data_IF_601163268655
#
_entry.id   IF_601163268655
#
_cell.length_a   1.000
_cell.length_b   1.000
_cell.length_c   1.000
_cell.angle_alpha   90.00
_cell.angle_beta   90.00
_cell.angle_gamma   90.00
#
_symmetry.space_group_name_H-M   'P 1'
#
loop_
_entity.id
_entity.type
_entity.pdbx_description
1 polymer ?
#
# COMPACT_ATOMS: atom_id res chain seq x y z
N UNK A 1 -14.09 14.46 8.99
CA UNK A 1 -13.43 13.22 8.93
C UNK A 1 -12.74 12.77 7.89
N UNK A 2 -11.54 12.48 7.82
CA UNK A 2 -10.47 12.15 7.01
C UNK A 2 -10.82 10.77 6.48
N UNK A 3 -10.95 10.71 4.98
CA UNK A 3 -10.85 9.18 4.80
C UNK A 3 -9.97 9.24 3.54
N UNK A 4 -8.96 7.93 4.10
CA UNK A 4 -8.01 7.70 3.54
C UNK A 4 -7.88 6.06 2.76
N UNK A 5 -6.83 6.42 2.04
CA UNK A 5 -6.32 4.55 1.09
C UNK A 5 -5.58 4.38 1.83
N UNK A 6 -5.18 3.01 2.76
CA UNK A 6 -4.06 2.23 2.90
C UNK A 6 -4.07 1.48 1.88
N UNK A 7 -2.41 1.65 1.52
CA UNK A 7 -2.12 0.00 0.35
C UNK A 7 -1.04 -0.37 1.15
N UNK A 8 -0.68 -1.86 0.99
CA UNK A 8 0.09 -3.06 1.75
C UNK A 8 0.55 -3.72 0.88
N UNK A 9 1.43 -4.09 0.88
CA UNK A 9 2.42 -5.59 -0.26
C UNK A 9 3.25 -6.18 0.49
N UNK A 10 2.37 -7.62 1.05
CA UNK A 10 3.67 -8.50 2.02
C UNK A 10 4.45 -9.00 0.85
N UNK A 11 5.47 -9.57 1.50
CA UNK A 11 6.70 -10.43 1.48
C UNK A 11 6.04 -11.47 0.42
N UNK A 12 4.94 -12.23 0.74
CA UNK A 12 4.28 -13.43 0.10
C UNK A 12 3.70 -12.95 -1.05
N UNK A 13 3.93 -11.92 -2.09
CA UNK A 13 4.03 -11.33 -3.07
C UNK A 13 2.44 -11.93 -3.54
N UNK A 14 1.59 -12.27 -2.86
CA UNK A 14 0.13 -12.53 -3.02
C UNK A 14 -0.80 -11.99 -3.86
N UNK A 15 -0.50 -10.35 -3.81
CA UNK A 15 -1.50 -9.51 -3.89
C UNK A 15 -0.91 -7.94 -3.29
N UNK A 16 -1.92 -7.05 -3.43
CA UNK A 16 -1.98 -5.71 -3.57
C UNK A 16 -3.21 -5.74 -2.02
N UNK A 17 -2.91 -5.35 -1.14
CA UNK A 17 -4.38 -5.11 -0.42
C UNK A 17 -4.49 -3.66 -0.33
N UNK A 18 -5.43 -2.99 -0.26
CA UNK A 18 -6.09 -2.07 -0.21
C UNK A 18 -7.60 -1.72 1.16
N UNK A 19 -7.15 -1.05 1.30
CA UNK A 19 -8.09 -0.20 1.93
C UNK A 19 -8.64 1.23 2.19
N UNK A 20 -9.98 1.40 1.88
CA UNK A 20 -10.47 2.54 2.47
C UNK A 20 -10.98 2.87 3.88
N UNK A 21 -10.36 3.78 4.50
CA UNK A 21 -10.64 3.63 6.37
C UNK A 21 -11.27 5.22 6.53
N UNK A 22 -12.44 5.80 7.53
CA UNK A 22 -12.78 6.52 7.41
C UNK A 22 -12.29 6.51 8.63
N UNK A 23 -11.16 7.73 9.22
CA UNK A 23 -10.90 8.19 10.30
C UNK A 23 -11.39 9.36 11.02
N UNK A 24 -11.80 8.93 12.58
CA UNK A 24 -12.38 10.64 13.44
C UNK A 24 -11.83 10.57 14.96
N UNK A 25 -11.41 11.68 15.28
CA UNK A 25 -10.71 11.78 16.56
C UNK A 25 -11.77 12.97 17.51
N UNK A 26 -11.77 12.76 18.72
CA UNK A 26 -12.61 13.37 19.41
C UNK A 26 -11.51 13.62 20.64
N UNK A 27 -11.53 15.22 20.99
CA UNK A 27 -10.86 16.08 21.97
C UNK A 27 -9.53 17.08 21.18
N UNK A 28 -8.61 17.13 22.04
CA UNK A 28 -7.46 18.32 21.47
C UNK A 28 -6.49 17.54 21.78
N UNK A 29 -4.79 17.64 21.41
CA UNK A 29 -3.95 17.58 21.75
C UNK A 29 -3.53 17.78 23.27
N UNK A 30 -3.28 16.99 24.18
CA UNK A 30 -2.71 15.50 23.60
C UNK A 30 -3.29 14.58 23.98
N UNK A 31 -4.62 14.42 24.31
CA UNK A 31 -5.85 14.14 24.84
C UNK A 31 -6.97 13.30 23.86
N UNK A 32 -6.34 13.17 22.41
CA UNK A 32 -7.33 13.34 21.66
C UNK A 32 -7.63 11.57 21.34
N UNK A 33 -8.56 10.91 21.02
CA UNK A 33 -9.27 9.90 20.98
C UNK A 33 -9.75 9.41 19.54
N UNK A 34 -8.61 8.75 18.49
CA UNK A 34 -8.79 7.93 17.61
C UNK A 34 -10.10 7.16 17.13
N UNK A 35 -10.91 6.79 16.49
CA UNK A 35 -11.88 6.12 16.02
C UNK A 35 -11.54 5.93 14.42
N UNK A 36 -11.72 4.64 14.33
CA UNK A 36 -11.85 4.17 12.48
C UNK A 36 -12.77 3.55 12.04
N UNK A 37 -13.33 3.49 11.05
CA UNK A 37 -14.05 2.34 10.62
C UNK A 37 -13.52 2.19 8.69
N UNK A 38 -13.45 0.85 8.67
CA UNK A 38 -12.84 0.00 7.38
C UNK A 38 -14.61 -0.15 6.50
N UNK A 39 -14.29 0.95 5.89
CA UNK A 39 -15.13 1.37 4.45
C UNK A 39 -15.69 -0.02 3.56
N UNK A 40 -14.53 -0.08 3.32
CA UNK A 40 -13.87 -1.69 2.36
C UNK A 40 -12.62 -1.55 2.06
N UNK A 41 -12.59 -3.34 1.58
CA UNK A 41 -11.22 -3.51 1.84
C UNK A 41 -11.17 -4.45 1.27
N UNK A 42 -9.83 -4.99 0.17
CA UNK A 42 -9.61 -5.83 -0.84
C UNK A 42 -8.35 -6.24 -0.93
N UNK A 43 -8.19 -7.73 -1.51
CA UNK A 43 -6.79 -7.93 -2.13
C UNK A 43 -7.03 -7.77 -3.83
N UNK A 44 -6.05 -7.23 -4.68
CA UNK A 44 -5.57 -7.44 -5.68
C UNK A 44 -4.80 -8.36 -6.36
N UNK A 45 -4.87 -9.40 -6.76
CA UNK A 45 -3.81 -10.15 -7.02
C UNK A 45 -2.58 -10.09 -7.79
N UNK A 46 -2.02 -9.98 -7.76
CA UNK A 46 -0.26 -9.59 -8.67
C UNK A 46 -0.32 -10.66 -9.49
N UNK A 47 -0.42 -9.65 -10.88
CA UNK A 47 0.21 -10.75 -11.88
C UNK A 47 1.18 -11.56 -11.97
N UNK A 48 1.85 -12.50 -12.71
CA UNK A 48 2.72 -13.13 -12.59
C UNK A 48 4.29 -12.03 -13.10
N UNK A 49 3.70 -11.56 -13.68
CA UNK A 49 5.06 -10.23 -14.10
C UNK A 49 5.55 -9.39 -12.92
N UNK A 50 4.56 -8.46 -11.97
CA UNK A 50 4.53 -8.18 -10.79
C UNK A 50 5.39 -9.14 -9.89
N UNK A 51 4.65 -9.79 -9.35
CA UNK A 51 5.26 -11.14 -8.59
C UNK A 51 6.83 -11.05 -8.50
N UNK A 52 6.94 -11.49 -10.38
CA UNK A 52 8.47 -11.67 -10.39
C UNK A 52 9.49 -10.42 -10.66
N UNK A 53 8.66 -9.14 -11.01
CA UNK A 53 9.52 -8.23 -10.88
C UNK A 53 10.22 -7.61 -9.16
N UNK A 54 8.96 -7.71 -8.38
CA UNK A 54 9.24 -7.63 -6.98
C UNK A 54 10.06 -8.53 -6.26
N UNK A 55 9.52 -10.09 -6.15
CA UNK A 55 10.31 -11.11 -6.10
C UNK A 55 12.57 -10.23 -6.23
N UNK A 56 12.46 -10.54 -7.44
CA UNK A 56 13.87 -10.13 -7.96
C UNK A 56 14.61 -8.93 -7.79
N UNK A 57 13.32 -7.81 -6.49
CA UNK A 57 13.90 -6.43 -6.58
C UNK A 57 15.60 -6.40 -5.60
N UNK A 58 15.55 -7.16 -4.64
CA UNK A 58 17.22 -6.90 -3.87
C UNK A 58 18.52 -7.54 -4.96
N UNK A 59 18.20 -7.90 -6.17
CA UNK A 59 19.52 -8.39 -6.50
C UNK A 59 19.32 -7.54 -7.82
N UNK A 60 18.59 -6.33 -7.78
CA UNK A 60 18.85 -5.34 -9.64
C UNK A 60 20.23 -4.25 -8.47
N UNK A 61 20.62 -4.01 -9.77
CA UNK A 61 21.68 -3.22 -9.41
C UNK A 61 21.04 -1.45 -9.47
N UNK A 62 21.25 -0.90 -8.70
CA UNK A 62 20.48 0.82 -8.27
C UNK A 62 20.11 1.50 -9.22
N UNK A 63 20.89 1.45 -10.63
CA UNK A 63 19.53 1.93 -11.84
C UNK A 63 18.46 1.25 -11.98
N UNK A 64 18.11 -0.24 -12.51
CA UNK A 64 17.08 -1.09 -12.28
C UNK A 64 16.30 -1.41 -10.95
N UNK A 65 17.10 -0.83 -9.85
CA UNK A 65 15.82 -0.55 -8.50
C UNK A 65 14.92 0.57 -8.43
N UNK A 66 15.63 2.05 -9.01
CA UNK A 66 15.37 3.28 -8.95
C UNK A 66 13.84 3.09 -10.15
N UNK A 67 14.19 2.32 -11.42
CA UNK A 67 13.13 1.73 -12.28
C UNK A 67 12.35 1.08 -11.83
N UNK A 68 12.07 0.06 -11.10
CA UNK A 68 11.45 -0.54 -10.33
C UNK A 68 10.47 0.28 -9.44
N UNK A 69 11.04 0.92 -8.16
CA UNK A 69 10.38 1.40 -7.45
C UNK A 69 9.63 2.70 -8.27
N UNK A 70 9.60 3.54 -9.00
CA UNK A 70 8.91 4.29 -10.18
C UNK A 70 7.71 3.68 -10.57
N UNK A 71 8.23 2.52 -11.67
CA UNK A 71 7.35 1.68 -11.42
C UNK A 71 6.51 1.35 -10.83
N UNK A 72 6.78 0.89 -9.71
CA UNK A 72 5.85 0.06 -8.56
C UNK A 72 4.85 1.03 -8.10
N UNK A 73 5.59 2.53 -7.70
CA UNK A 73 4.82 3.36 -7.46
C UNK A 73 3.80 3.90 -8.48
N UNK A 74 3.62 3.84 -9.44
CA UNK A 74 2.68 4.06 -10.64
C UNK A 74 2.03 3.26 -11.21
N UNK A 75 2.18 1.78 -10.63
CA UNK A 75 1.05 0.42 -10.43
C UNK A 75 0.25 0.98 -9.39
N UNK A 76 0.86 1.43 -8.20
CA UNK A 76 -0.05 1.55 -7.01
C UNK A 76 -0.87 3.02 -7.28
N UNK A 77 -0.26 3.30 -7.84
CA UNK A 77 -1.73 4.72 -8.18
C UNK A 77 -2.39 4.73 -9.39
N UNK A 78 -2.68 3.46 -9.69
CA UNK A 78 -3.76 3.23 -10.63
C UNK A 78 -5.12 3.22 -10.10
#
# INVERSE_FOLDING_TARGET
MPRVIGLMSGSALDGLDIACVDFSSVGAYPTEKWTFNIVHAEIIPYSADWAKKLSTATELDARSYLLLHTSYGHYLGR
#
